data_IF_830429320452
#
_entry.id   IF_830429320452
#
_cell.length_a   1.000
_cell.length_b   1.000
_cell.length_c   1.000
_cell.angle_alpha   90.00
_cell.angle_beta   90.00
_cell.angle_gamma   90.00
#
_symmetry.space_group_name_H-M   'P 1'
#
loop_
_entity.id
_entity.type
_entity.pdbx_description
1 polymer ?
#
# COMPACT_ATOMS: atom_id res chain seq x y z
N UNK A 1 -18.73 5.24 25.66
CA UNK A 1 -18.00 4.43 24.87
C UNK A 1 -18.29 2.98 24.74
N UNK A 2 -18.39 3.09 23.13
CA UNK A 2 -18.29 1.66 23.13
C UNK A 2 -17.06 0.85 22.50
N UNK A 3 -17.07 -0.08 23.42
CA UNK A 3 -15.86 -0.92 23.41
C UNK A 3 -14.90 -1.19 22.19
N UNK A 4 -13.93 -0.59 22.03
CA UNK A 4 -13.11 -1.48 20.92
C UNK A 4 -13.24 -3.44 20.40
N UNK A 5 -13.47 -3.69 21.97
CA UNK A 5 -13.59 -5.39 21.57
C UNK A 5 -15.17 -5.41 20.32
N UNK A 6 -15.25 -4.84 20.93
CA UNK A 6 -17.06 -5.45 20.48
C UNK A 6 -17.29 -5.00 18.80
N UNK A 7 -16.03 -4.64 18.42
CA UNK A 7 -15.64 -4.68 16.71
C UNK A 7 -14.78 -5.88 16.46
N UNK A 8 -13.60 -6.75 17.39
CA UNK A 8 -12.96 -7.47 17.05
C UNK A 8 -13.42 -8.58 16.64
N UNK A 9 -14.90 -9.15 17.27
CA UNK A 9 -15.56 -10.40 16.25
C UNK A 9 -15.74 -10.03 14.98
N UNK A 10 -16.32 -8.65 14.69
CA UNK A 10 -16.48 -8.40 13.17
C UNK A 10 -15.25 -8.52 12.69
N UNK A 11 -14.44 -8.25 13.36
CA UNK A 11 -12.98 -8.57 12.27
C UNK A 11 -12.64 -10.06 11.89
N UNK A 12 -12.51 -10.78 13.31
CA UNK A 12 -12.57 -12.25 13.45
C UNK A 12 -13.24 -12.69 12.47
N UNK A 13 -14.69 -12.48 12.24
CA UNK A 13 -15.28 -13.22 10.95
C UNK A 13 -15.29 -12.66 10.00
N UNK A 14 -14.94 -11.68 9.20
CA UNK A 14 -15.04 -10.84 8.04
C UNK A 14 -13.82 -10.51 7.25
N UNK A 15 -12.86 -10.79 8.25
CA UNK A 15 -11.04 -11.09 7.80
C UNK A 15 -11.14 -12.31 6.74
N UNK A 16 -11.06 -13.31 7.72
CA UNK A 16 -11.09 -14.49 6.96
C UNK A 16 -11.87 -14.26 5.80
N UNK A 17 -13.05 -14.03 5.61
CA UNK A 17 -13.55 -14.06 4.01
C UNK A 17 -12.57 -13.10 3.11
N UNK A 18 -12.62 -11.83 3.41
CA UNK A 18 -11.66 -11.11 2.36
C UNK A 18 -10.21 -11.73 1.96
N UNK A 19 -9.94 -12.44 2.84
CA UNK A 19 -8.45 -13.68 3.29
C UNK A 19 -8.72 -14.51 2.65
N UNK A 20 -9.81 -15.19 2.68
CA UNK A 20 -10.39 -16.79 2.10
C UNK A 20 -10.29 -16.91 -0.02
N UNK A 21 -9.67 -17.60 0.06
CA UNK A 21 -9.15 -17.68 -1.30
C UNK A 21 -10.58 -17.97 -2.21
N UNK A 22 -10.65 -17.14 -3.17
CA UNK A 22 -11.75 -17.13 -4.16
C UNK A 22 -11.43 -18.44 -4.98
N UNK A 23 -11.13 -19.40 -4.68
CA UNK A 23 -11.09 -20.38 -5.61
C UNK A 23 -9.94 -21.25 -4.41
N UNK A 24 -10.39 -22.27 -3.98
CA UNK A 24 -9.58 -22.94 -2.98
C UNK A 24 -8.48 -23.92 -3.76
N UNK A 25 -8.90 -24.63 -4.97
CA UNK A 25 -7.97 -25.32 -6.04
C UNK A 25 -7.47 -24.57 -6.78
N UNK A 26 -7.75 -23.46 -7.56
CA UNK A 26 -7.22 -22.71 -8.41
C UNK A 26 -6.64 -21.22 -8.45
N UNK A 27 -7.39 -20.98 -7.16
CA UNK A 27 -6.59 -19.25 -7.64
C UNK A 27 -6.53 -19.18 -5.35
N UNK A 28 -5.78 -19.77 -4.43
CA UNK A 28 -5.51 -19.50 -3.41
C UNK A 28 -5.43 -18.02 -2.86
N UNK A 29 -6.27 -16.95 -3.73
CA UNK A 29 -5.72 -15.65 -3.49
C UNK A 29 -7.08 -14.68 -2.72
N UNK A 30 -6.69 -14.04 -1.83
CA UNK A 30 -7.55 -13.22 -1.35
C UNK A 30 -8.56 -12.24 -2.21
N UNK A 31 -9.72 -11.82 -1.89
CA UNK A 31 -10.48 -10.79 -2.69
C UNK A 31 -9.81 -9.43 -2.79
N UNK A 32 -8.96 -9.20 -1.80
CA UNK A 32 -8.07 -8.19 -1.41
C UNK A 32 -7.04 -7.95 -2.19
N UNK A 33 -5.98 -9.10 -2.65
CA UNK A 33 -5.08 -9.15 -3.48
C UNK A 33 -5.64 -8.82 -4.74
N UNK A 34 -6.42 -9.20 -5.17
CA UNK A 34 -7.83 -8.95 -6.92
C UNK A 34 -7.41 -7.49 -6.91
N UNK A 35 -8.07 -7.21 -5.52
CA UNK A 35 -8.17 -5.46 -5.47
C UNK A 35 -7.23 -5.09 -5.45
N UNK A 36 -5.98 -4.79 -5.08
CA UNK A 36 -4.81 -4.60 -5.11
C UNK A 36 -4.11 -4.54 -6.39
N UNK A 37 -4.24 -5.77 -6.91
CA UNK A 37 -3.75 -6.04 -8.51
C UNK A 37 -4.34 -4.94 -9.20
N UNK A 38 -6.08 -4.93 -9.46
CA UNK A 38 -7.25 -4.27 -10.19
C UNK A 38 -6.04 -2.72 -10.22
N UNK A 39 -6.30 -2.26 -8.41
CA UNK A 39 -5.34 -0.66 -8.16
C UNK A 39 -4.07 -0.35 -8.49
N UNK A 40 -3.24 -1.60 -8.43
CA UNK A 40 -1.82 -1.72 -9.22
C UNK A 40 -1.83 -0.80 -10.74
N UNK A 41 -2.53 -1.84 -11.35
CA UNK A 41 -2.94 -1.89 -12.68
C UNK A 41 -3.65 -0.41 -13.06
N UNK A 42 -4.43 -0.40 -12.56
CA UNK A 42 -5.01 1.21 -13.18
C UNK A 42 -3.79 2.21 -12.73
N UNK A 43 -3.41 2.37 -11.79
CA UNK A 43 -2.49 3.53 -11.16
C UNK A 43 -1.41 3.20 -11.98
N UNK A 44 -0.63 2.08 -12.62
CA UNK A 44 0.27 2.17 -13.90
C UNK A 44 -0.10 2.29 -15.21
N UNK A 45 -1.77 2.03 -14.99
CA UNK A 45 -2.05 2.93 -16.50
C UNK A 45 -2.22 4.25 -16.25
N UNK A 46 -2.68 4.97 -15.62
CA UNK A 46 -2.61 6.52 -15.12
C UNK A 46 -1.27 7.15 -15.53
N UNK A 47 -0.42 6.42 -15.10
CA UNK A 47 0.71 6.59 -15.49
C UNK A 47 1.33 6.75 -16.86
N UNK A 48 0.79 5.69 -17.44
CA UNK A 48 1.39 5.41 -19.23
C UNK A 48 0.23 6.21 -19.75
N UNK A 49 -1.09 6.46 -19.38
CA UNK A 49 -1.76 7.28 -20.16
C UNK A 49 -1.08 8.91 -20.18
N UNK A 50 -0.76 9.81 -19.05
CA UNK A 50 -0.28 10.75 -18.73
C UNK A 50 0.98 11.48 -19.67
N UNK A 51 1.27 10.26 -20.67
CA UNK A 51 2.86 10.36 -21.17
C UNK A 51 2.25 11.21 -22.48
N UNK A 52 1.32 12.25 -22.88
CA UNK A 52 1.01 12.55 -23.83
C UNK A 52 1.74 12.14 -25.59
N UNK A 53 1.58 10.93 -25.76
CA UNK A 53 1.76 10.60 -27.05
C UNK A 53 3.00 9.98 -27.00
N UNK A 54 3.73 9.66 -25.99
CA UNK A 54 5.24 9.09 -25.97
C UNK A 54 4.51 7.93 -25.88
N UNK A 55 5.43 7.10 -26.36
CA UNK A 55 5.34 5.34 -26.68
C UNK A 55 4.18 4.53 -25.26
N UNK A 56 4.71 3.71 -24.67
CA UNK A 56 3.77 2.86 -23.54
C UNK A 56 5.64 2.06 -23.21
N UNK A 57 5.64 1.72 -21.83
CA UNK A 57 6.87 0.91 -21.63
C UNK A 57 6.31 -0.30 -22.10
N UNK A 58 7.75 -1.23 -22.26
CA UNK A 58 6.93 -2.85 -22.59
C UNK A 58 6.14 -3.76 -21.65
N UNK A 59 5.71 -4.82 -22.03
CA UNK A 59 4.32 -5.25 -20.55
C UNK A 59 5.57 -5.97 -20.31
N UNK A 60 6.92 -6.42 -20.47
CA UNK A 60 7.84 -7.13 -19.26
C UNK A 60 8.34 -6.13 -18.49
N UNK A 61 8.87 -4.89 -18.84
CA UNK A 61 8.95 -3.59 -17.70
C UNK A 61 7.74 -3.27 -16.81
N UNK A 62 7.06 -3.53 -17.40
CA UNK A 62 5.83 -3.05 -16.61
C UNK A 62 5.55 -4.22 -15.43
N UNK A 63 5.20 -5.55 -16.18
CA UNK A 63 5.44 -6.74 -14.82
C UNK A 63 6.50 -6.23 -14.07
N UNK A 64 8.04 -6.36 -14.53
CA UNK A 64 9.11 -6.20 -13.15
C UNK A 64 8.57 -5.28 -12.58
N UNK A 65 8.44 -3.65 -13.24
CA UNK A 65 8.03 -3.03 -12.26
C UNK A 65 6.80 -3.41 -11.11
N UNK A 66 6.05 -3.92 -11.18
CA UNK A 66 4.72 -4.77 -10.20
C UNK A 66 5.46 -5.20 -9.56
N UNK A 67 6.36 -6.33 -10.19
CA UNK A 67 6.90 -7.11 -9.10
C UNK A 67 7.76 -6.48 -8.12
N UNK A 68 8.80 -5.31 -8.43
CA UNK A 68 9.23 -4.69 -7.43
C UNK A 68 8.53 -3.92 -6.38
N UNK A 69 7.44 -3.76 -6.98
CA UNK A 69 6.00 -2.94 -6.05
C UNK A 69 6.00 -3.94 -5.23
N UNK A 70 5.84 -5.05 -5.49
CA UNK A 70 4.83 -6.02 -4.72
C UNK A 70 6.33 -6.46 -3.92
N UNK A 71 7.29 -6.94 -4.27
CA UNK A 71 8.44 -7.95 -3.74
C UNK A 71 9.02 -6.72 -2.67
N UNK A 72 9.24 -5.82 -3.50
CA UNK A 72 11.02 -4.85 -3.27
C UNK A 72 11.16 -4.93 -2.10
N UNK A 73 10.54 -4.41 -1.03
CA UNK A 73 11.01 -4.46 0.33
C UNK A 73 10.78 -6.18 1.18
N UNK A 74 10.35 -6.84 0.66
CA UNK A 74 10.67 -8.75 1.08
C UNK A 74 12.01 -8.85 0.65
N UNK A 75 12.51 -8.59 -0.61
CA UNK A 75 13.55 -9.09 -1.30
C UNK A 75 14.97 -8.34 -0.91
N UNK A 76 14.68 -7.04 -0.66
CA UNK A 76 15.64 -6.51 0.65
C UNK A 76 15.67 -7.05 1.94
N UNK A 77 14.97 -7.46 2.79
CA UNK A 77 14.85 -7.68 3.91
C UNK A 77 15.42 -9.06 3.70
N UNK A 78 14.86 -10.34 2.68
CA UNK A 78 15.12 -11.73 2.24
C UNK A 78 17.25 -11.15 1.97
N UNK A 79 17.58 -10.36 1.38
CA UNK A 79 19.02 -10.26 1.44
C UNK A 79 20.10 -9.69 2.41
N UNK A 80 19.53 -8.85 3.29
CA UNK A 80 20.08 -8.38 4.63
C UNK A 80 19.79 -9.71 5.48
N UNK A 81 19.07 -10.87 5.53
CA UNK A 81 18.36 -11.56 6.78
C UNK A 81 19.65 -13.12 5.77
N UNK A 82 19.70 -13.29 4.88
CA UNK A 82 20.24 -14.13 4.27
C UNK A 82 18.69 -15.60 4.01
N UNK A 83 17.49 -14.61 3.88
CA UNK A 83 16.35 -15.59 3.92
C UNK A 83 16.04 -15.42 2.36
N UNK A 84 15.48 -16.67 1.86
CA UNK A 84 14.85 -16.37 0.36
C UNK A 84 13.26 -15.48 0.31
N UNK A 85 13.32 -14.35 -0.63
CA UNK A 85 12.03 -13.84 -0.32
C UNK A 85 10.86 -14.61 -0.93
N UNK A 86 9.82 -14.64 -0.06
CA UNK A 86 8.60 -15.19 -0.81
C UNK A 86 8.29 -15.61 -1.94
N UNK A 87 8.23 -14.86 -2.92
CA UNK A 87 8.21 -15.14 -4.33
C UNK A 87 8.86 -15.99 -4.80
N UNK A 88 10.05 -16.25 -4.30
CA UNK A 88 11.42 -17.60 -4.85
C UNK A 88 10.52 -19.05 -4.75
N UNK A 89 10.10 -18.71 -2.96
CA UNK A 89 8.76 -20.14 -2.93
C UNK A 89 8.03 -19.99 -3.54
N UNK A 90 7.00 -19.06 -3.97
CA UNK A 90 5.69 -18.93 -4.42
C UNK A 90 5.38 -18.14 -5.03
N UNK A 91 5.56 -18.25 -6.33
CA UNK A 91 5.16 -16.83 -7.24
C UNK A 91 4.01 -16.74 -7.51
N UNK A 92 3.24 -17.59 -6.93
CA UNK A 92 1.58 -17.38 -7.27
C UNK A 92 1.06 -16.14 -7.18
N UNK A 93 1.23 -14.89 -5.65
CA UNK A 93 0.41 -13.50 -6.46
C UNK A 93 1.63 -12.75 -7.19
N UNK A 94 2.42 -12.80 -7.44
CA UNK A 94 2.96 -11.83 -8.83
C UNK A 94 2.57 -12.70 -10.07
N UNK A 95 2.03 -14.01 -10.32
CA UNK A 95 1.64 -14.65 -11.30
C UNK A 95 0.40 -13.26 -11.63
N UNK A 96 -0.53 -13.62 -10.73
CA UNK A 96 -1.84 -12.71 -10.44
C UNK A 96 -2.35 -11.45 -10.43
N UNK A 97 -1.06 -11.03 -10.05
CA UNK A 97 -0.96 -9.44 -10.25
C UNK A 97 -0.20 -8.90 -11.42
N UNK A 98 0.61 -9.84 -12.25
CA UNK A 98 0.88 -10.04 -13.65
C UNK A 98 0.03 -10.20 -14.54
N UNK A 99 -0.52 -11.13 -14.44
CA UNK A 99 -2.03 -11.40 -15.34
C UNK A 99 -3.46 -10.57 -15.13
N UNK A 100 -3.34 -10.15 -13.98
CA UNK A 100 -4.35 -8.98 -13.94
C UNK A 100 -4.26 -7.92 -14.26
N UNK A 101 -2.74 -7.66 -14.47
CA UNK A 101 -2.17 -6.46 -15.59
C UNK A 101 -2.00 -6.26 -16.90
N UNK A 102 -1.81 -7.87 -17.40
CA UNK A 102 -2.04 -7.15 -18.62
C UNK A 102 -3.58 -7.92 -19.15
N UNK A 103 -4.39 -8.67 -18.55
CA UNK A 103 -5.70 -8.91 -18.79
C UNK A 103 -6.48 -6.94 -18.92
N UNK A 104 -5.66 -6.52 -18.06
CA UNK A 104 -6.49 -5.15 -18.07
C UNK A 104 -5.79 -3.99 -18.84
N UNK A 105 -4.48 -4.40 -19.38
CA UNK A 105 -4.13 -3.42 -19.79
C UNK A 105 -3.44 -3.84 -21.66
N UNK A 106 -3.30 -4.73 -21.68
CA UNK A 106 -2.84 -5.24 -23.14
C UNK A 106 -4.28 -6.11 -24.00
N UNK A 107 -5.30 -5.70 -23.56
CA UNK A 107 -6.57 -6.43 -23.96
C UNK A 107 -7.91 -5.37 -24.45
N UNK A 108 -9.16 -5.28 -24.75
CA UNK A 108 -9.84 -4.71 -25.02
C UNK A 108 -10.74 -3.96 -23.92
N UNK A 109 -10.38 -4.99 -22.57
CA UNK A 109 -10.87 -4.78 -21.43
C UNK A 109 -10.07 -2.85 -20.87
N UNK A 110 -8.85 -2.58 -21.33
CA UNK A 110 -8.81 -1.24 -21.17
C UNK A 110 -9.23 0.16 -21.01
N UNK A 111 -10.16 -0.21 -22.23
CA UNK A 111 -11.20 0.48 -22.13
C UNK A 111 -12.32 0.78 -21.20
N UNK A 112 -12.35 -0.09 -20.20
CA UNK A 112 -13.08 -0.06 -18.59
C UNK A 112 -12.34 0.64 -17.62
N UNK A 113 -10.94 0.97 -18.02
CA UNK A 113 -10.29 1.04 -17.16
C UNK A 113 -10.48 2.73 -17.28
N UNK A 114 -10.60 4.02 -15.99
CA UNK A 114 -10.57 5.52 -15.86
C UNK A 114 -9.25 5.56 -16.77
N UNK A 115 -9.30 6.70 -17.85
CA UNK A 115 -7.82 7.12 -17.89
C UNK A 115 -7.12 8.17 -16.76
N UNK A 116 -8.14 8.81 -16.02
CA UNK A 116 -7.73 9.90 -14.95
C UNK A 116 -8.17 9.62 -13.87
N UNK A 117 -7.64 9.59 -12.33
CA UNK A 117 -8.10 9.37 -11.05
C UNK A 117 -9.37 10.58 -11.23
N UNK A 118 -10.37 9.73 -11.09
CA UNK A 118 -11.64 10.49 -10.54
C UNK A 118 -11.58 10.65 -8.60
N UNK A 119 -12.49 11.53 -8.56
CA UNK A 119 -12.95 11.79 -7.12
C UNK A 119 -13.38 10.35 -6.68
N UNK A 120 -14.54 9.73 -7.25
CA UNK A 120 -15.41 8.61 -7.44
C UNK A 120 -14.02 7.37 -7.14
N UNK A 121 -13.61 7.22 -8.19
CA UNK A 121 -12.65 5.64 -8.34
C UNK A 121 -11.51 5.84 -7.16
N UNK A 122 -11.06 7.25 -6.68
CA UNK A 122 -10.23 7.49 -5.84
C UNK A 122 -10.56 7.27 -4.51
N UNK A 123 -11.73 7.52 -4.42
CA UNK A 123 -12.47 7.20 -2.69
C UNK A 123 -12.37 5.70 -2.69
N UNK A 124 -13.53 5.35 -3.55
CA UNK A 124 -13.36 3.62 -3.53
C UNK A 124 -12.15 3.04 -3.53
N UNK A 125 -11.30 3.12 -4.28
CA UNK A 125 -10.12 2.99 -3.92
C UNK A 125 -9.39 3.07 -2.75
N UNK A 126 -9.40 3.74 -2.37
CA UNK A 126 -8.84 4.30 -0.68
C UNK A 126 -8.73 3.21 0.35
N UNK A 127 -10.63 2.85 0.73
CA UNK A 127 -10.33 1.89 1.65
C UNK A 127 -9.99 0.75 1.60
N UNK A 128 -10.09 -0.18 0.77
CA UNK A 128 -9.41 -1.27 0.60
C UNK A 128 -8.05 -1.06 0.56
N UNK A 129 -7.46 -0.09 -0.42
CA UNK A 129 -5.99 0.03 0.12
C UNK A 129 -5.60 0.54 1.49
N UNK A 130 -6.30 1.60 2.03
CA UNK A 130 -6.01 1.27 3.71
C UNK A 130 -6.04 0.09 4.31
N UNK A 131 -6.31 -0.67 4.50
CA UNK A 131 -7.25 -1.91 4.59
C UNK A 131 -5.84 -3.23 4.45
N UNK A 132 -5.73 -2.98 2.92
CA UNK A 132 -4.55 -3.32 2.91
C UNK A 132 -2.70 -3.09 3.32
N UNK A 133 -2.75 -2.09 3.37
CA UNK A 133 -1.45 -1.29 3.93
C UNK A 133 -1.36 -1.54 5.47
N UNK A 134 -2.43 -1.59 5.99
CA UNK A 134 -2.35 -1.29 7.54
C UNK A 134 -2.39 -3.27 7.74
N UNK A 135 -2.72 -4.29 6.80
CA UNK A 135 -2.36 -5.48 7.26
C UNK A 135 -1.09 -6.00 6.86
N UNK A 136 -0.17 -5.24 5.68
CA UNK A 136 1.21 -4.98 5.24
C UNK A 136 1.53 -4.51 6.64
N UNK A 137 1.27 -3.45 7.48
CA UNK A 137 2.34 -2.61 8.14
C UNK A 137 2.47 -3.38 9.90
N UNK A 138 1.27 -4.56 9.62
CA UNK A 138 1.14 -5.01 11.03
C UNK A 138 1.14 -6.43 10.94
N UNK A 139 0.10 -7.04 10.68
CA UNK A 139 -0.28 -8.46 10.61
C UNK A 139 1.10 -8.83 10.00
N UNK A 140 1.55 -8.51 8.53
CA UNK A 140 2.41 -9.13 8.03
C UNK A 140 3.74 -8.82 8.17
N UNK A 141 4.11 -7.79 8.90
CA UNK A 141 5.43 -7.01 9.05
C UNK A 141 5.93 -7.16 10.87
N UNK A 142 4.97 -6.70 11.64
CA UNK A 142 5.18 -6.65 13.25
C UNK A 142 5.43 -8.19 13.86
N UNK A 143 3.92 -8.70 13.09
CA UNK A 143 3.74 -10.03 13.95
C UNK A 143 4.83 -10.86 13.60
N UNK A 144 4.93 -11.52 12.59
CA UNK A 144 5.99 -12.65 12.31
C UNK A 144 7.58 -12.05 13.33
N UNK A 145 7.47 -10.90 14.00
CA UNK A 145 9.20 -10.23 14.25
C UNK A 145 8.58 -10.62 16.01
N UNK A 146 7.46 -10.49 16.34
CA UNK A 146 7.01 -10.87 17.73
C UNK A 146 6.89 -12.07 17.88
N UNK A 147 6.12 -12.98 16.87
CA UNK A 147 6.36 -14.17 16.99
C UNK A 147 7.27 -15.07 15.68
N UNK A 148 8.28 -14.97 16.28
CA UNK A 148 9.11 -15.53 15.34
C UNK A 148 8.98 -17.12 15.35
N UNK A 149 8.35 -17.79 13.87
CA UNK A 149 8.87 -19.21 13.42
C UNK A 149 9.93 -19.78 13.14
N UNK A 150 10.70 -19.03 13.06
CA UNK A 150 12.00 -19.38 12.50
C UNK A 150 13.13 -18.80 13.28
N UNK A 151 14.54 -19.37 13.35
CA UNK A 151 15.80 -18.93 14.25
C UNK A 151 16.24 -18.10 13.40
N UNK A 152 16.39 -17.93 12.26
CA UNK A 152 16.90 -16.85 11.35
C UNK A 152 16.15 -15.70 11.60
N UNK A 153 14.98 -15.42 12.07
CA UNK A 153 13.98 -14.24 12.06
C UNK A 153 14.93 -12.67 12.90
N UNK A 154 14.83 -11.77 11.92
CA UNK A 154 14.99 -10.75 13.04
C UNK A 154 14.93 -10.72 14.58
N UNK A 155 15.73 -10.37 15.77
CA UNK A 155 15.05 -9.88 16.93
C UNK A 155 14.59 -8.70 17.00
N UNK A 156 13.25 -8.89 17.65
CA UNK A 156 12.04 -8.10 17.96
C UNK A 156 13.11 -6.60 19.16
N UNK A 157 13.37 -5.76 18.38
CA UNK A 157 13.95 -4.97 19.00
C UNK A 157 13.36 -3.31 18.39
N UNK A 158 12.93 -2.13 19.17
CA UNK A 158 12.60 -0.74 18.92
C UNK A 158 12.58 -0.55 17.57
N UNK A 159 14.07 -1.01 17.18
CA UNK A 159 14.42 -0.43 15.77
C UNK A 159 13.69 -1.36 14.68
N UNK A 160 14.16 -2.82 15.27
CA UNK A 160 13.22 -3.43 13.90
C UNK A 160 11.66 -3.83 13.66
N UNK A 161 11.22 -3.18 14.55
CA UNK A 161 9.84 -3.33 14.78
C UNK A 161 9.18 -1.90 14.25
N UNK A 162 9.96 -1.22 13.52
CA UNK A 162 9.57 0.09 13.01
C UNK A 162 10.46 -0.45 11.91
N UNK A 163 11.41 -0.34 11.45
CA UNK A 163 11.93 -0.83 10.01
C UNK A 163 11.55 -1.35 9.47
N UNK A 164 11.20 -2.77 9.84
CA UNK A 164 10.65 -3.73 8.99
C UNK A 164 9.46 -3.16 8.21
N UNK A 165 8.38 -3.02 8.88
CA UNK A 165 7.24 -2.45 8.17
C UNK A 165 7.44 -1.28 6.97
N UNK A 166 8.31 -0.22 7.87
CA UNK A 166 8.91 0.99 7.21
C UNK A 166 9.62 0.01 5.67
N UNK A 167 10.22 -0.56 5.49
CA UNK A 167 11.11 -1.39 4.24
C UNK A 167 10.16 -1.81 3.65
N UNK A 168 9.18 -2.79 4.22
CA UNK A 168 8.53 -4.22 3.61
C UNK A 168 7.53 -2.52 2.58
N UNK A 169 6.60 -1.47 3.14
CA UNK A 169 5.31 -1.40 2.73
C UNK A 169 5.45 -0.47 1.63
N UNK A 170 6.83 0.62 1.82
CA UNK A 170 7.11 1.36 0.57
C UNK A 170 8.13 2.23 0.68
N UNK A 171 9.08 2.74 1.16
CA UNK A 171 9.89 3.23 0.63
C UNK A 171 11.06 2.64 -0.28
N UNK A 172 11.13 1.38 -0.06
CA UNK A 172 12.07 0.59 -1.34
C UNK A 172 11.62 0.66 -2.46
N UNK A 173 10.22 0.37 -2.81
CA UNK A 173 9.33 0.21 -3.77
C UNK A 173 9.34 1.49 -4.59
N UNK A 174 9.07 2.40 -3.72
CA UNK A 174 8.85 3.98 -4.15
C UNK A 174 9.90 4.80 -4.23
N UNK A 175 10.92 4.75 -3.48
CA UNK A 175 12.22 4.82 -4.41
C UNK A 175 12.73 4.32 -5.35
N UNK A 176 13.11 3.39 -5.47
CA UNK A 176 12.96 2.30 -6.69
C UNK A 176 12.68 2.67 -7.92
N UNK A 177 10.82 2.94 -7.49
CA UNK A 177 10.02 3.28 -8.95
C UNK A 177 10.09 4.55 -9.25
N UNK A 178 10.11 5.55 -8.18
CA UNK A 178 10.07 6.74 -8.70
C UNK A 178 11.44 7.24 -8.93
N UNK A 179 12.65 6.66 -8.67
CA UNK A 179 13.94 6.84 -9.07
C UNK A 179 14.27 6.00 -10.20
N UNK A 180 13.74 5.01 -10.99
CA UNK A 180 13.93 4.73 -12.08
C UNK A 180 13.12 4.73 -13.14
N UNK A 181 12.02 5.54 -13.08
CA UNK A 181 11.19 5.68 -14.04
C UNK A 181 10.67 4.64 -14.46
N UNK A 182 10.13 3.25 -13.73
CA UNK A 182 10.28 1.80 -14.57
C UNK A 182 8.62 1.96 -15.47
N UNK A 183 7.83 2.81 -15.33
CA UNK A 183 6.82 3.04 -16.68
C UNK A 183 7.01 3.86 -17.75
N UNK A 184 7.97 4.23 -17.64
CA UNK A 184 8.76 4.93 -19.00
C UNK A 184 9.28 4.09 -19.88
N UNK A 185 9.14 4.57 -20.99
CA UNK A 185 9.56 3.47 -22.20
C UNK A 185 11.39 4.01 -21.90
N UNK A 186 11.66 5.06 -21.59
CA UNK A 186 13.02 4.92 -21.20
C UNK A 186 13.00 4.81 -19.47
N UNK A 187 13.90 4.09 -19.16
CA UNK A 187 14.82 4.05 -18.10
C UNK A 187 15.04 5.27 -17.63
N UNK A 188 15.10 6.25 -16.55
CA UNK A 188 15.57 7.19 -16.41
C UNK A 188 15.95 7.32 -15.02
N UNK A 189 17.54 7.73 -14.35
CA UNK A 189 17.20 7.71 -12.91
C UNK A 189 17.42 9.14 -12.80
N UNK A 190 16.18 9.68 -12.28
CA UNK A 190 15.54 10.68 -11.02
C UNK A 190 16.00 10.83 -9.90
N UNK A 191 15.83 12.01 -9.39
CA UNK A 191 15.43 12.06 -7.48
C UNK A 191 13.97 11.59 -7.62
N UNK A 192 14.13 10.68 -6.45
CA UNK A 192 12.43 9.70 -6.32
C UNK A 192 12.25 11.10 -5.49
N UNK A 193 10.26 10.95 -5.87
CA UNK A 193 9.60 12.05 -5.37
C UNK A 193 9.54 12.18 -3.85
N UNK A 194 10.11 11.23 -2.86
CA UNK A 194 10.14 10.88 -1.97
C UNK A 194 11.21 11.60 -1.24
N UNK A 195 12.22 12.06 -1.86
CA UNK A 195 13.59 12.49 -1.78
C UNK A 195 13.99 14.12 -1.86
N UNK A 196 12.95 14.14 -2.88
CA UNK A 196 12.43 15.56 -3.29
C UNK A 196 11.86 16.61 -2.08
N UNK A 197 12.18 17.93 -2.06
CA UNK A 197 11.71 19.18 -1.22
C UNK A 197 10.42 18.40 -0.73
N UNK A 198 9.58 18.37 0.56
CA UNK A 198 8.29 17.99 0.67
C UNK A 198 7.95 16.52 0.87
N UNK A 199 8.67 15.95 -0.34
CA UNK A 199 8.51 14.43 -0.45
C UNK A 199 8.18 13.74 0.68
N UNK A 200 8.95 13.93 1.86
CA UNK A 200 8.57 12.85 3.27
C UNK A 200 6.93 13.27 3.53
N UNK A 201 6.30 14.46 3.21
CA UNK A 201 5.07 14.89 3.72
C UNK A 201 4.09 13.82 3.03
N UNK A 202 4.46 13.04 2.22
CA UNK A 202 3.55 12.54 1.23
C UNK A 202 3.12 11.44 2.58
N UNK A 203 1.53 10.94 2.68
CA UNK A 203 1.15 9.89 3.59
C UNK A 203 2.14 8.79 3.27
N UNK A 204 2.02 8.17 2.63
CA UNK A 204 3.26 6.84 2.42
C UNK A 204 4.26 6.82 2.64
N UNK A 205 5.22 7.91 3.07
CA UNK A 205 6.09 7.99 3.36
C UNK A 205 6.47 8.15 5.29
N UNK A 206 5.22 8.17 5.73
CA UNK A 206 5.30 8.87 7.26
C UNK A 206 4.10 7.63 8.20
N UNK A 207 3.48 7.10 7.43
CA UNK A 207 2.59 6.29 7.62
C UNK A 207 3.16 4.94 8.31
N UNK A 208 3.82 4.38 7.70
CA UNK A 208 4.51 3.38 7.79
C UNK A 208 5.70 3.29 9.15
N UNK A 209 5.60 4.65 9.60
CA UNK A 209 6.25 4.95 10.95
C UNK A 209 5.19 4.91 12.41
N UNK A 210 4.07 5.47 11.96
CA UNK A 210 3.13 6.13 12.48
C UNK A 210 1.79 4.76 12.93
N UNK A 211 1.80 3.93 11.93
CA UNK A 211 0.68 2.82 12.06
C UNK A 211 1.40 1.54 13.22
N UNK A 212 2.59 1.40 12.62
CA UNK A 212 3.26 0.23 13.64
C UNK A 212 3.59 0.78 15.22
N UNK A 213 4.32 1.86 15.14
CA UNK A 213 3.80 2.86 16.31
C UNK A 213 2.92 2.56 17.39
N UNK A 214 1.58 3.18 16.60
CA UNK A 214 0.44 2.84 17.07
C UNK A 214 0.17 1.66 17.31
N UNK A 215 0.17 0.95 16.88
CA UNK A 215 -0.14 -0.93 16.84
C UNK A 215 0.27 -1.46 17.84
N UNK A 216 1.53 -1.11 18.13
CA UNK A 216 2.99 -1.61 19.08
C UNK A 216 2.38 -1.29 20.81
N UNK A 217 1.82 0.28 20.15
CA UNK A 217 1.28 0.53 21.73
C UNK A 217 -0.06 0.13 22.21
N UNK A 218 -0.84 -0.18 21.74
CA UNK A 218 -2.18 -0.55 21.75
C UNK A 218 -2.04 -2.22 22.11
N UNK A 219 -1.08 -2.69 21.92
CA UNK A 219 -1.03 -4.33 22.08
C UNK A 219 -0.25 -4.38 23.39
N UNK A 220 0.40 -3.30 23.81
CA UNK A 220 2.31 -3.04 24.90
C UNK A 220 1.57 -3.65 25.88
N UNK A 221 2.30 -4.48 27.46
CA UNK A 221 3.65 -4.63 27.10
C UNK A 221 3.95 -5.71 25.99
N UNK A 222 4.54 -5.61 25.08
CA UNK A 222 5.30 -6.87 24.02
C UNK A 222 6.92 -6.58 24.15
N UNK A 223 7.63 -7.30 23.72
CA UNK A 223 8.59 -8.00 23.31
C UNK A 223 9.85 -6.76 22.46
N UNK A 224 10.40 -5.80 23.07
CA UNK A 224 11.22 -5.07 22.10
C UNK A 224 10.14 -3.62 22.10
N UNK A 225 8.89 -3.44 22.72
CA UNK A 225 8.12 -1.82 23.17
C UNK A 225 7.72 -2.19 24.25
N UNK A 226 7.91 -1.14 25.17
CA UNK A 226 7.81 -1.00 26.53
C UNK A 226 6.79 -0.06 26.41
N UNK A 227 5.90 0.89 25.15
CA UNK A 227 5.46 1.93 25.68
C UNK A 227 3.79 1.75 25.26
N UNK A 228 2.98 1.61 26.35
CA UNK A 228 1.59 1.21 26.20
C UNK A 228 0.76 2.05 26.35
N UNK A 229 -0.44 2.12 25.53
CA UNK A 229 -1.07 3.30 26.01
C UNK A 229 -2.65 2.73 27.16
N UNK A 230 -1.95 1.44 27.84
CA UNK A 230 -2.89 1.39 29.18
C UNK A 230 -4.48 0.36 28.12
N UNK A 231 -4.22 0.14 27.12
CA UNK A 231 -5.70 -0.80 26.24
C UNK A 231 -5.63 -2.32 26.23
N UNK A 232 -4.08 -2.83 26.40
CA UNK A 232 -4.48 -4.27 26.49
C UNK A 232 -5.12 -4.78 25.45
N UNK A 233 -4.72 -4.01 24.35
CA UNK A 233 -5.83 -5.10 23.22
C UNK A 233 -5.37 -5.82 22.97
N UNK A 234 -6.17 -7.05 22.22
CA UNK A 234 -5.76 -8.45 20.82
C UNK A 234 -4.88 -7.72 19.80
N UNK A 235 -3.96 -8.22 19.60
CA UNK A 235 -3.38 -8.40 18.16
C UNK A 235 -4.87 -7.43 16.94
N UNK A 236 -5.28 -8.80 16.96
CA UNK A 236 -6.74 -8.20 16.15
C UNK A 236 -7.70 -6.78 16.07
N UNK A 237 -7.89 -6.83 17.81
CA UNK A 237 -8.00 -5.91 17.92
C UNK A 237 -7.91 -4.17 17.37
N UNK A 238 -6.28 -4.16 17.78
CA UNK A 238 -5.46 -3.13 17.14
C UNK A 238 -5.44 -2.94 15.62
N UNK A 239 -5.01 -4.01 15.36
CA UNK A 239 -5.24 -4.20 13.69
C UNK A 239 -6.86 -3.41 13.06
N UNK A 240 -7.93 -3.23 13.92
CA UNK A 240 -9.08 -3.10 13.53
C UNK A 240 -8.70 -0.96 13.80
N UNK A 241 -8.46 -0.78 14.69
CA UNK A 241 -8.13 0.66 15.22
C UNK A 241 -7.36 0.96 14.49
N UNK A 242 -5.97 0.41 13.65
CA UNK A 242 -5.00 0.54 13.03
C UNK A 242 -5.81 1.25 11.60
N UNK A 243 -6.64 -0.01 11.06
CA UNK A 243 -7.21 0.10 9.95
C UNK A 243 -8.36 0.97 9.68
N UNK A 244 -9.43 1.62 10.41
CA UNK A 244 -9.96 2.42 10.58
C UNK A 244 -9.37 3.89 10.88
N UNK A 245 -8.44 4.00 11.57
CA UNK A 245 -7.63 5.28 11.05
C UNK A 245 -6.82 5.18 10.04
N UNK A 246 -6.60 4.40 9.46
CA UNK A 246 -5.77 4.49 8.04
C UNK A 246 -6.85 4.62 6.95
N UNK A 247 -8.00 4.27 7.02
CA UNK A 247 -9.11 4.77 6.16
C UNK A 247 -9.49 6.45 6.58
N UNK A 248 -9.39 6.59 7.56
CA UNK A 248 -9.53 8.40 7.33
C UNK A 248 -8.30 8.96 6.65
N UNK A 249 -7.16 8.50 6.99
CA UNK A 249 -6.07 9.21 5.92
C UNK A 249 -6.37 9.14 4.88
N UNK A 250 -6.64 7.83 4.41
CA UNK A 250 -6.77 7.51 3.28
C UNK A 250 -7.59 8.66 1.78
N UNK A 251 -8.89 8.48 2.69
CA UNK A 251 -10.17 9.10 2.59
C UNK A 251 -9.59 10.82 2.44
N UNK A 252 -9.42 10.99 3.43
CA UNK A 252 -8.82 12.56 3.54
C UNK A 252 -7.82 13.27 2.16
N UNK A 253 -7.11 12.29 1.88
CA UNK A 253 -5.92 12.05 1.16
C UNK A 253 -6.98 12.32 -0.23
N UNK A 254 -8.15 11.08 -0.44
CA UNK A 254 -8.72 11.12 -1.88
C UNK A 254 -9.49 12.85 -1.64
N UNK A 255 -10.02 12.83 -0.78
CA UNK A 255 -10.86 14.66 -0.79
C UNK A 255 -10.01 15.46 -0.86
N UNK A 256 -8.46 15.50 -0.48
CA UNK A 256 -7.83 16.78 -0.36
C UNK A 256 -6.99 16.68 -2.00
N UNK A 257 -6.88 15.78 -2.76
CA UNK A 257 -6.22 15.63 -4.22
C UNK A 257 -7.20 15.77 -5.22
N UNK A 258 -8.61 15.44 -4.91
CA UNK A 258 -9.27 14.98 -6.30
C UNK A 258 -10.74 15.58 -5.81
N UNK A 259 -11.45 16.10 -4.42
CA UNK A 259 -11.96 16.90 -4.09
C UNK A 259 -13.05 18.03 -5.20
N UNK A 260 -13.90 18.26 -5.51
CA UNK A 260 -14.04 19.39 -6.68
C UNK A 260 -14.03 20.92 -5.77
N UNK A 261 -13.23 21.54 -6.78
CA UNK A 261 -12.65 22.61 -6.19
C UNK A 261 -13.82 23.78 -6.35
N UNK A 262 -14.50 24.02 -5.22
CA UNK A 262 -15.46 24.98 -5.32
C UNK A 262 -15.45 25.87 -6.22
N UNK A 263 -15.88 26.13 -7.24
CA UNK A 263 -16.00 27.25 -8.33
C UNK A 263 -15.17 28.82 -7.95
N UNK A 264 -14.49 28.96 -7.99
CA UNK A 264 -13.35 30.06 -7.24
C UNK A 264 -14.54 31.14 -8.05
N UNK A 265 -15.31 31.76 -7.31
CA UNK A 265 -16.07 33.02 -7.03
C UNK A 265 -15.63 33.64 -8.31
N UNK A 266 -16.52 34.20 -9.65
CA UNK A 266 -15.91 34.56 -10.42
C UNK A 266 -14.85 36.18 -10.02
N UNK A 267 -13.64 36.82 -10.01
CA UNK A 267 -13.09 37.48 -9.55
C UNK A 267 -13.79 38.99 -10.34
N UNK A 268 -14.44 39.51 -9.77
CA UNK A 268 -15.20 41.38 -9.85
C UNK A 268 -14.06 41.50 -11.07
N UNK A 269 -14.40 41.85 -12.35
CA UNK A 269 -13.32 42.70 -13.07
C UNK A 269 -13.60 43.98 -12.30
N UNK A 270 -12.14 44.37 -12.26
CA UNK A 270 -11.95 45.72 -11.82
C UNK A 270 -12.09 46.64 -12.94
N UNK A 271 -13.18 47.37 -12.81
CA UNK A 271 -13.62 48.24 -14.24
C UNK A 271 -12.74 49.09 -13.74
N UNK A 272 -11.62 49.57 -14.71
CA UNK A 272 -10.73 51.22 -14.51
C UNK A 272 -11.93 51.65 -15.12
N UNK A 273 -11.97 52.75 -14.00
CA UNK A 273 -12.39 54.17 -14.47
C UNK A 273 -10.91 54.47 -15.29
N UNK A 274 -11.51 55.03 -16.12
CA UNK A 274 -10.73 56.39 -17.33
C UNK A 274 -11.00 57.75 -16.89
#
# INVERSE_FOLDING_TARGET
>A
MVSVEAFAPLYSDYLPALLTPVHGLFCPIGVLDVYGAIRLSVAVNWIASDTKGKPRASALQELFGIMVVLYGGETFIGCCTGQPPSWLINPSLGLVFGAIHLLLTRTPLHGLLPTKPSFGTELALAVPDAIGRTLLLTRFSVVPLLHPTSPKTLPATPSTLLLVPFIMAVPFAAVVFSGTQLFSPAITLQTPNELRPWGWTALDAWIPFVLPSLFLSLIAPVKGWPFSLGTDYSEDAAIVVCAALNIVFFVSRAYYNHAPKAAKSPKAKKVKKQ
#
